data_IF_787282738656
#
_entry.id   IF_787282738656
#
_cell.length_a   1.000
_cell.length_b   1.000
_cell.length_c   1.000
_cell.angle_alpha   90.00
_cell.angle_beta   90.00
_cell.angle_gamma   90.00
#
_symmetry.space_group_name_H-M   'P 1'
#
loop_
_entity.id
_entity.type
_entity.pdbx_description
1 polymer ?
#
# COMPACT_ATOMS: atom_id res chain seq x y z
N UNK A 1 14.74 9.49 -9.79
CA UNK A 1 14.15 10.19 -11.03
C UNK A 1 13.78 9.41 -12.06
N UNK A 2 13.61 7.92 -11.90
CA UNK A 2 12.79 7.19 -12.56
C UNK A 2 11.54 6.80 -12.37
N UNK A 3 10.95 6.58 -10.93
CA UNK A 3 9.96 6.01 -10.98
C UNK A 3 8.54 6.87 -11.25
N UNK A 4 8.77 7.88 -11.36
CA UNK A 4 6.91 8.37 -12.15
C UNK A 4 6.96 7.83 -13.45
N UNK A 5 8.29 7.39 -14.27
CA UNK A 5 8.20 7.22 -16.22
C UNK A 5 7.34 6.07 -15.96
N UNK A 6 7.94 5.22 -14.67
CA UNK A 6 8.19 3.80 -14.93
C UNK A 6 6.11 3.21 -14.95
N UNK A 7 5.37 4.14 -14.18
CA UNK A 7 4.35 3.42 -13.95
C UNK A 7 3.36 4.10 -15.36
N UNK A 8 3.80 5.09 -15.54
CA UNK A 8 3.45 5.89 -17.37
C UNK A 8 3.49 4.64 -18.14
N UNK A 9 4.35 4.40 -18.26
CA UNK A 9 5.37 3.75 -19.50
C UNK A 9 4.44 2.15 -19.74
N UNK A 10 4.71 1.63 -18.24
CA UNK A 10 4.00 0.16 -18.34
C UNK A 10 2.09 0.40 -18.09
N UNK A 11 1.69 1.36 -17.73
CA UNK A 11 0.19 1.62 -18.13
C UNK A 11 0.28 1.92 -19.56
N UNK A 12 0.88 2.68 -20.19
CA UNK A 12 1.05 2.98 -22.35
C UNK A 12 1.25 1.67 -22.68
N UNK A 13 2.29 0.64 -22.16
CA UNK A 13 2.82 -0.40 -22.58
C UNK A 13 1.25 -1.02 -22.55
N UNK A 14 0.43 -1.74 -21.32
CA UNK A 14 -0.50 -2.52 -21.57
C UNK A 14 -1.62 -2.07 -21.43
N UNK A 15 -1.98 -1.09 -21.71
CA UNK A 15 -3.17 -0.51 -23.32
C UNK A 15 -2.72 -0.66 -24.41
N UNK A 16 -1.97 -0.01 -25.32
CA UNK A 16 -1.15 -0.63 -26.08
C UNK A 16 -1.09 -2.29 -26.65
N UNK A 17 -0.66 -2.89 -25.38
CA UNK A 17 -0.89 -4.39 -25.71
C UNK A 17 -2.25 -4.93 -25.58
N UNK A 18 -3.43 -4.52 -24.84
CA UNK A 18 -4.43 -4.64 -24.85
C UNK A 18 -5.35 -4.27 -25.75
N UNK A 19 -5.20 -3.26 -26.71
CA UNK A 19 -5.70 -2.80 -27.84
C UNK A 19 -5.27 -3.55 -29.00
N UNK A 20 -3.71 -4.09 -28.99
CA UNK A 20 -3.62 -4.74 -30.02
C UNK A 20 -3.95 -6.38 -30.06
N UNK A 21 -4.05 -6.99 -28.80
CA UNK A 21 -4.65 -8.31 -29.04
C UNK A 21 -6.42 -7.69 -29.24
N UNK A 22 -6.73 -6.88 -28.62
CA UNK A 22 -8.45 -6.89 -28.99
C UNK A 22 -8.53 -6.29 -30.29
N UNK A 23 -7.42 -5.82 -31.12
CA UNK A 23 -7.77 -5.37 -32.57
C UNK A 23 -7.20 -7.18 -33.27
N UNK A 24 -6.47 -8.15 -32.81
CA UNK A 24 -6.56 -9.15 -33.82
C UNK A 24 -7.52 -10.36 -33.47
N UNK A 25 -8.01 -10.62 -31.85
CA UNK A 25 -8.78 -11.37 -31.17
C UNK A 25 -10.15 -11.04 -30.52
N UNK A 26 -10.92 -10.02 -31.18
CA UNK A 26 -11.94 -9.33 -30.84
C UNK A 26 -11.45 -9.22 -28.80
N UNK A 27 -12.01 -8.28 -29.16
CA UNK A 27 -12.17 -7.64 -27.02
C UNK A 27 -13.28 -8.68 -26.13
N UNK A 28 -13.96 -9.24 -26.70
CA UNK A 28 -15.01 -9.75 -26.03
C UNK A 28 -14.31 -10.99 -24.64
N UNK A 29 -13.63 -11.17 -25.02
CA UNK A 29 -12.35 -12.42 -24.49
C UNK A 29 -11.84 -11.81 -23.23
N UNK A 30 -11.44 -10.39 -23.39
CA UNK A 30 -10.85 -9.98 -22.36
C UNK A 30 -12.38 -9.09 -21.08
N UNK A 31 -13.33 -8.78 -22.18
CA UNK A 31 -14.94 -8.11 -21.07
C UNK A 31 -14.91 -9.40 -20.15
N UNK A 32 -15.25 -10.79 -20.53
CA UNK A 32 -15.98 -11.85 -19.72
C UNK A 32 -14.56 -11.73 -18.68
N UNK A 33 -13.72 -12.02 -18.64
CA UNK A 33 -12.33 -12.37 -17.84
C UNK A 33 -12.30 -11.12 -17.19
N UNK A 34 -12.85 -10.02 -17.13
CA UNK A 34 -12.15 -8.86 -16.06
C UNK A 34 -13.48 -8.84 -15.34
N UNK A 35 -14.60 -9.02 -16.23
CA UNK A 35 -16.12 -8.71 -15.58
C UNK A 35 -16.12 -9.95 -14.28
N UNK A 36 -15.35 -11.17 -14.89
CA UNK A 36 -15.43 -11.93 -13.93
C UNK A 36 -14.52 -12.38 -12.71
N UNK A 37 -13.36 -11.12 -13.01
CA UNK A 37 -11.95 -11.26 -12.07
C UNK A 37 -12.82 -9.94 -10.72
N UNK A 38 -13.49 -8.84 -11.39
CA UNK A 38 -13.82 -8.11 -10.18
C UNK A 38 -15.30 -8.70 -9.94
N UNK A 39 -15.72 -9.59 -10.41
CA UNK A 39 -17.08 -10.11 -9.37
C UNK A 39 -16.13 -11.00 -8.50
N UNK A 40 -15.08 -11.85 -8.91
CA UNK A 40 -14.95 -12.52 -7.69
C UNK A 40 -14.24 -12.00 -6.84
N UNK A 41 -13.46 -10.58 -6.91
CA UNK A 41 -12.97 -10.17 -5.78
C UNK A 41 -13.81 -9.10 -5.03
N UNK A 42 -15.02 -8.48 -5.84
CA UNK A 42 -15.91 -8.02 -4.62
C UNK A 42 -16.48 -8.80 -4.08
N UNK A 43 -17.16 -10.16 -4.96
CA UNK A 43 -17.79 -11.04 -3.96
C UNK A 43 -16.63 -11.79 -3.00
N UNK A 44 -15.33 -12.16 -3.49
CA UNK A 44 -14.89 -12.27 -1.88
C UNK A 44 -14.27 -11.30 -0.75
N UNK A 45 -14.64 -10.31 -1.03
CA UNK A 45 -14.35 -9.25 0.09
C UNK A 45 -16.05 -9.55 0.86
N UNK A 46 -17.27 -9.30 -0.36
CA UNK A 46 -18.43 -9.51 0.77
C UNK A 46 -18.35 -10.24 1.94
N UNK A 47 -18.03 -11.91 0.81
CA UNK A 47 -18.24 -13.08 1.68
C UNK A 47 -17.55 -12.95 3.19
N UNK A 48 -15.91 -12.09 2.87
CA UNK A 48 -14.71 -12.06 3.89
C UNK A 48 -15.56 -11.67 5.10
N UNK A 49 -16.06 -10.23 4.92
CA UNK A 49 -16.80 -9.22 5.80
C UNK A 49 -17.72 -9.54 6.37
N UNK A 50 -19.01 -9.95 5.77
CA UNK A 50 -20.28 -10.20 5.98
C UNK A 50 -20.35 -11.75 6.72
N UNK A 51 -19.38 -13.04 6.24
CA UNK A 51 -19.67 -14.48 6.25
C UNK A 51 -17.99 -14.44 7.02
N UNK A 52 -17.46 -14.77 6.37
CA UNK A 52 -16.34 -15.12 7.11
C UNK A 52 -15.60 -14.63 8.03
N UNK A 53 -15.69 -13.57 8.73
CA UNK A 53 -15.18 -12.50 9.66
C UNK A 53 -15.79 -13.23 11.13
N UNK A 54 -17.10 -13.61 11.30
CA UNK A 54 -17.44 -14.07 12.17
C UNK A 54 -17.17 -15.03 12.66
N UNK A 55 -16.70 -15.98 11.91
CA UNK A 55 -16.24 -17.42 12.04
C UNK A 55 -14.86 -17.21 13.23
N UNK A 56 -14.63 -18.66 13.99
CA UNK A 56 -13.54 -18.59 15.07
C UNK A 56 -12.30 -19.31 13.96
N UNK A 57 -12.00 -18.88 13.02
CA UNK A 57 -10.56 -19.40 12.37
C UNK A 57 -9.36 -18.53 12.71
N UNK A 58 -7.88 -18.67 12.22
CA UNK A 58 -7.26 -17.87 12.04
C UNK A 58 -7.28 -16.83 10.96
N UNK A 59 -6.59 -15.93 10.76
CA UNK A 59 -7.01 -14.37 9.68
C UNK A 59 -6.06 -15.46 8.69
N UNK A 60 -5.06 -16.20 8.76
CA UNK A 60 -4.66 -16.90 7.25
C UNK A 60 -5.71 -17.64 6.81
N UNK A 61 -6.77 -18.43 7.53
CA UNK A 61 -7.70 -19.44 6.84
C UNK A 61 -8.77 -18.91 6.56
N UNK A 62 -9.42 -17.63 6.92
CA UNK A 62 -10.63 -16.79 6.82
C UNK A 62 -9.42 -16.58 5.18
N UNK A 63 -9.19 -15.78 5.37
CA UNK A 63 -8.10 -15.69 3.75
C UNK A 63 -8.44 -16.29 2.72
N UNK A 64 -7.34 -17.60 2.80
CA UNK A 64 -7.56 -18.80 2.27
C UNK A 64 -9.23 -19.00 1.62
N UNK A 65 -10.03 -18.98 2.83
CA UNK A 65 -11.31 -19.11 2.47
C UNK A 65 -12.23 -17.87 1.33
N UNK A 66 -11.78 -17.16 1.91
CA UNK A 66 -12.46 -15.91 1.01
C UNK A 66 -12.26 -15.53 -0.12
N UNK A 67 -10.62 -15.88 -0.50
CA UNK A 67 -10.06 -16.10 -1.93
C UNK A 67 -10.66 -17.77 -2.56
N UNK A 68 -11.02 -18.78 -2.14
CA UNK A 68 -11.54 -19.52 -2.89
C UNK A 68 -12.99 -19.65 -3.20
N UNK A 69 -13.52 -18.80 -2.15
CA UNK A 69 -15.71 -18.51 -2.74
C UNK A 69 -14.82 -17.15 -3.83
N UNK A 70 -14.09 -16.12 -4.04
CA UNK A 70 -13.71 -15.13 -4.61
C UNK A 70 -13.27 -16.25 -6.23
N UNK A 71 -13.05 -17.04 -6.17
CA UNK A 71 -12.81 -17.79 -7.14
C UNK A 71 -13.63 -18.81 -8.19
N UNK A 72 -14.77 -19.18 -7.03
CA UNK A 72 -15.73 -19.73 -7.05
C UNK A 72 -16.56 -18.78 -7.69
N UNK A 73 -16.92 -17.80 -7.24
CA UNK A 73 -17.56 -16.47 -7.91
C UNK A 73 -17.05 -16.19 -9.02
N UNK A 74 -15.74 -16.22 -9.51
CA UNK A 74 -15.18 -15.51 -10.56
C UNK A 74 -15.50 -16.36 -11.76
N UNK A 75 -15.04 -17.88 -11.95
CA UNK A 75 -15.95 -18.57 -12.63
C UNK A 75 -17.43 -18.87 -12.75
N UNK A 76 -18.30 -18.53 -12.05
CA UNK A 76 -19.62 -18.76 -11.85
C UNK A 76 -20.28 -17.43 -13.30
N UNK A 77 -19.18 -15.89 -12.43
CA UNK A 77 -19.98 -14.68 -13.65
C UNK A 77 -19.56 -14.75 -14.58
N UNK A 78 -18.04 -15.07 -14.92
CA UNK A 78 -17.25 -15.42 -16.04
C UNK A 78 -18.10 -16.18 -17.14
N UNK A 79 -18.38 -16.77 -16.71
CA UNK A 79 -19.68 -18.31 -17.38
C UNK A 79 -20.91 -17.36 -18.01
N UNK A 80 -21.47 -16.57 -17.17
CA UNK A 80 -22.47 -16.06 -17.68
C UNK A 80 -22.28 -14.74 -18.44
N UNK A 81 -21.20 -14.14 -17.91
CA UNK A 81 -20.99 -12.67 -18.83
C UNK A 81 -20.49 -13.22 -19.86
N UNK A 82 -19.85 -14.28 -20.19
CA UNK A 82 -19.38 -14.81 -21.49
C UNK A 82 -20.56 -15.60 -22.34
N UNK A 83 -21.48 -15.71 -21.68
CA UNK A 83 -22.93 -16.12 -22.47
C UNK A 83 -23.57 -14.95 -23.10
N UNK A 84 -23.11 -13.85 -22.26
CA UNK A 84 -24.57 -12.60 -22.49
C UNK A 84 -23.31 -11.70 -23.20
N UNK A 85 -22.20 -11.62 -23.19
CA UNK A 85 -21.29 -11.09 -23.91
C UNK A 85 -21.27 -11.81 -25.33
N UNK A 86 -21.21 -13.25 -25.74
CA UNK A 86 -21.43 -13.82 -27.02
C UNK A 86 -22.41 -13.07 -27.55
N UNK A 87 -23.97 -13.51 -27.14
CA UNK A 87 -25.05 -12.93 -27.53
C UNK A 87 -25.16 -11.32 -28.26
N UNK A 88 -24.38 -10.69 -27.66
CA UNK A 88 -24.28 -9.18 -27.57
C UNK A 88 -23.18 -8.68 -28.74
N UNK A 89 -21.88 -9.55 -29.09
CA UNK A 89 -20.59 -9.12 -30.16
C UNK A 89 -20.72 -10.29 -30.81
N UNK A 90 -21.21 -11.40 -31.17
CA UNK A 90 -21.55 -12.23 -32.64
C UNK A 90 -21.78 -11.56 -33.96
N UNK A 91 -21.45 -11.94 -34.56
CA UNK A 91 -21.78 -11.07 -36.06
C UNK A 91 -23.09 -11.08 -36.19
N UNK A 92 -24.29 -11.69 -35.69
CA UNK A 92 -25.63 -10.96 -35.66
C UNK A 92 -25.88 -10.23 -34.60
N UNK A 93 -25.14 -10.08 -33.98
CA UNK A 93 -25.51 -9.50 -32.56
C UNK A 93 -25.44 -7.77 -32.69
N UNK A 94 -25.86 -7.17 -31.64
CA UNK A 94 -26.30 -5.70 -31.74
C UNK A 94 -24.69 -4.64 -31.92
N UNK A 95 -23.98 -5.49 -31.57
CA UNK A 95 -22.50 -4.81 -30.84
C UNK A 95 -21.19 -5.64 -31.63
N UNK A 96 -21.68 -6.09 -32.65
CA UNK A 96 -21.06 -7.05 -33.58
C UNK A 96 -19.68 -6.21 -34.33
N UNK A 97 -20.03 -5.02 -34.21
CA UNK A 97 -18.88 -3.81 -34.95
C UNK A 97 -17.81 -4.01 -34.10
N UNK A 98 -18.22 -3.82 -33.05
CA UNK A 98 -17.22 -3.09 -31.60
C UNK A 98 -16.47 -4.24 -30.95
N UNK A 99 -16.69 -5.90 -31.34
CA UNK A 99 -15.98 -7.19 -31.10
C UNK A 99 -14.49 -6.39 -31.72
N UNK A 100 -14.30 -6.62 -32.66
CA UNK A 100 -12.82 -6.59 -33.53
C UNK A 100 -12.14 -5.45 -34.15
N UNK A 101 -11.01 -5.13 -34.71
CA UNK A 101 -10.44 -4.17 -35.13
C UNK A 101 -10.16 -3.13 -34.22
N UNK A 102 -11.09 -1.63 -34.70
CA UNK A 102 -10.94 -0.84 -34.32
C UNK A 102 -11.72 -0.70 -32.89
N UNK A 103 -12.91 -1.03 -33.85
CA UNK A 103 -14.25 -0.96 -32.33
C UNK A 103 -13.48 -1.90 -30.93
N UNK A 104 -13.21 -2.97 -31.36
CA UNK A 104 -12.46 -3.95 -30.18
C UNK A 104 -11.27 -3.44 -29.66
N UNK A 105 -10.59 -2.73 -30.17
CA UNK A 105 -9.71 -1.93 -29.69
C UNK A 105 -9.81 -0.51 -28.75
N UNK A 106 -11.11 -0.22 -29.20
CA UNK A 106 -11.91 0.76 -28.28
C UNK A 106 -12.48 0.33 -26.91
N UNK A 107 -13.25 -0.43 -27.09
CA UNK A 107 -13.55 -1.12 -26.26
C UNK A 107 -12.65 -1.84 -24.80
N UNK A 108 -11.45 -2.06 -25.42
CA UNK A 108 -10.23 -2.64 -24.73
C UNK A 108 -9.85 -1.90 -24.07
N UNK A 109 -9.99 -0.53 -23.86
CA UNK A 109 -9.56 0.78 -23.12
C UNK A 109 -10.69 0.33 -21.73
N UNK A 110 -11.75 0.07 -21.54
CA UNK A 110 -12.31 -0.60 -20.29
C UNK A 110 -11.32 -1.64 -19.15
N UNK A 111 -11.33 -2.96 -19.80
CA UNK A 111 -10.46 -3.43 -19.35
C UNK A 111 -8.68 -3.27 -18.90
N UNK A 112 -8.01 -2.50 -20.25
CA UNK A 112 -7.02 -1.91 -19.77
C UNK A 112 -7.02 -0.92 -18.37
N UNK A 113 -7.84 -0.32 -18.57
CA UNK A 113 -7.54 1.34 -17.90
C UNK A 113 -8.13 0.34 -16.23
N UNK A 114 -8.90 -0.63 -16.06
CA UNK A 114 -9.03 -1.93 -14.88
C UNK A 114 -8.26 -2.20 -14.38
N UNK A 115 -6.95 -3.04 -15.08
CA UNK A 115 -5.74 -3.28 -15.07
C UNK A 115 -5.19 -2.83 -14.47
N UNK A 116 -5.41 -1.50 -14.98
CA UNK A 116 -3.83 -0.28 -14.68
C UNK A 116 -4.29 0.09 -13.20
N UNK A 117 -5.69 0.23 -13.07
CA UNK A 117 -6.16 0.77 -11.49
C UNK A 117 -6.40 -0.23 -10.54
N UNK A 118 -5.93 -1.38 -10.76
CA UNK A 118 -5.51 -2.88 -10.38
C UNK A 118 -4.15 -2.43 -9.44
N UNK A 119 -3.52 -2.67 -10.96
CA UNK A 119 -2.03 -2.33 -10.43
C UNK A 119 -1.38 -1.61 -9.54
N UNK A 120 -1.93 -0.10 -9.67
CA UNK A 120 -1.71 1.47 -9.42
C UNK A 120 -2.15 0.72 -7.58
N UNK A 121 -3.63 0.25 -7.24
CA UNK A 121 -4.24 -0.52 -5.78
C UNK A 121 -3.05 -0.68 -5.64
N UNK A 122 -2.22 -1.99 -5.98
CA UNK A 122 -1.46 -3.18 -5.27
C UNK A 122 -0.30 -2.59 -5.14
N UNK A 123 0.03 -1.27 -6.18
CA UNK A 123 1.62 -0.64 -5.85
C UNK A 123 1.17 0.05 -4.73
N UNK A 124 0.10 0.47 -4.50
CA UNK A 124 -0.43 1.65 -3.18
C UNK A 124 -0.49 1.19 -2.00
N UNK A 125 -0.68 -0.14 -2.24
CA UNK A 125 -1.13 -0.70 -0.68
C UNK A 125 0.34 -1.68 -0.44
N UNK A 126 0.87 -2.29 -1.66
CA UNK A 126 1.99 -2.90 -1.36
C UNK A 126 3.60 -2.27 -0.69
N UNK A 127 3.32 -0.63 -1.54
CA UNK A 127 4.66 0.32 -1.51
C UNK A 127 4.56 1.20 0.24
N UNK A 128 3.19 1.18 0.57
CA UNK A 128 3.10 1.11 1.80
C UNK A 128 3.39 0.38 2.75
N UNK A 129 2.65 -0.75 3.06
CA UNK A 129 3.36 -2.02 3.69
C UNK A 129 4.92 -1.61 3.96
N UNK A 130 5.35 -1.72 2.98
CA UNK A 130 6.61 -2.26 3.18
C UNK A 130 7.69 -0.70 3.31
N UNK A 131 7.26 0.25 3.37
CA UNK A 131 7.56 1.50 3.76
C UNK A 131 7.35 1.56 4.92
N UNK A 132 6.52 1.16 5.56
CA UNK A 132 6.20 0.93 7.29
C UNK A 132 6.63 0.02 7.85
N UNK A 133 7.05 -1.06 7.22
CA UNK A 133 8.10 -2.21 7.41
C UNK A 133 9.54 -1.58 7.75
N UNK A 134 9.73 -0.69 6.92
CA UNK A 134 11.28 -0.39 6.76
C UNK A 134 11.59 0.51 7.94
N UNK A 135 10.30 1.64 8.68
CA UNK A 135 10.62 2.22 9.52
C UNK A 135 10.34 1.20 10.72
N UNK A 136 9.97 0.19 10.91
CA UNK A 136 9.59 -0.43 12.24
C UNK A 136 11.43 -1.28 11.88
N UNK A 137 12.19 -1.33 11.12
CA UNK A 137 13.03 -1.88 10.76
C UNK A 137 14.35 -1.28 11.56
N UNK A 138 14.34 0.11 11.13
CA UNK A 138 15.28 1.24 11.87
C UNK A 138 14.64 1.29 12.99
N UNK A 139 13.70 1.13 14.11
CA UNK A 139 13.38 1.26 15.44
C UNK A 139 13.19 0.11 16.23
N UNK A 140 13.43 -1.29 15.40
CA UNK A 140 14.08 -2.40 16.33
C UNK A 140 15.17 -2.57 17.29
N UNK A 141 14.91 -2.47 18.25
CA UNK A 141 16.55 -2.67 19.04
C UNK A 141 16.97 -4.15 18.67
N UNK A 142 18.45 -4.21 18.99
CA UNK A 142 19.57 -4.36 18.98
C UNK A 142 19.77 -5.14 17.53
N UNK A 143 18.88 -5.00 16.12
CA UNK A 143 19.58 -5.05 14.72
C UNK A 143 20.52 -3.90 14.51
N UNK A 144 22.33 -4.13 14.73
CA UNK A 144 22.89 -3.87 13.75
C UNK A 144 22.89 -3.73 12.65
N UNK A 145 22.69 -2.14 12.24
CA UNK A 145 23.18 -1.61 10.80
C UNK A 145 23.93 -1.39 10.73
N UNK A 146 25.30 -2.21 10.35
CA UNK A 146 26.61 -1.84 9.80
C UNK A 146 26.55 0.22 9.27
N UNK A 147 27.44 0.87 9.96
CA UNK A 147 27.92 2.10 10.17
C UNK A 147 27.12 2.93 8.91
N UNK A 148 27.35 2.11 7.61
CA UNK A 148 27.35 2.47 6.61
C UNK A 148 25.90 2.37 5.62
N UNK A 149 25.42 0.77 6.28
CA UNK A 149 24.47 0.05 5.36
C UNK A 149 22.93 0.44 6.38
N UNK A 150 21.92 1.27 5.65
CA UNK A 150 20.72 1.36 6.21
C UNK A 150 19.79 1.22 5.10
N UNK A 151 18.83 0.27 5.49
CA UNK A 151 17.94 -0.17 4.54
C UNK A 151 17.33 0.94 3.73
N UNK A 152 18.12 0.96 2.35
CA UNK A 152 17.58 1.83 1.75
C UNK A 152 16.24 1.98 1.03
N UNK A 153 15.76 3.06 0.46
CA UNK A 153 14.63 2.80 0.52
C UNK A 153 13.94 1.95 -0.67
N UNK A 154 12.72 0.83 -0.06
CA UNK A 154 12.10 0.22 -1.24
C UNK A 154 11.63 0.80 -2.52
N UNK A 155 12.15 0.33 -3.51
CA UNK A 155 11.91 0.34 -5.31
C UNK A 155 10.46 0.55 -5.15
N UNK A 156 9.60 -0.11 -4.64
CA UNK A 156 8.11 -0.28 -4.31
C UNK A 156 7.40 0.92 -3.78
N UNK A 157 8.34 1.41 -2.50
CA UNK A 157 7.53 2.77 -2.28
C UNK A 157 7.89 3.54 -2.95
N UNK A 158 9.28 3.76 -3.69
CA UNK A 158 9.24 5.15 -4.50
C UNK A 158 8.39 4.91 -6.50
N UNK A 159 8.58 3.92 -5.95
CA UNK A 159 7.44 3.71 -7.50
C UNK A 159 5.95 3.84 -7.12
N UNK A 160 5.75 3.79 -5.73
CA UNK A 160 4.21 4.56 -5.37
C UNK A 160 4.16 5.60 -5.18
N UNK A 161 5.36 6.59 -4.53
CA UNK A 161 5.52 7.94 -4.83
C UNK A 161 5.39 8.58 -6.11
N UNK A 162 6.03 7.76 -7.25
CA UNK A 162 5.98 8.37 -8.44
C UNK A 162 4.27 8.43 -9.13
N UNK A 163 3.76 6.93 -8.95
CA UNK A 163 2.26 6.94 -8.94
C UNK A 163 1.72 8.28 -8.52
N UNK A 164 1.66 8.68 -7.41
CA UNK A 164 0.62 9.20 -6.45
C UNK A 164 1.38 11.03 -6.77
N UNK A 165 2.65 10.88 -7.64
CA UNK A 165 2.87 12.47 -7.74
C UNK A 165 2.11 13.17 -9.14
N UNK A 166 1.67 11.98 -10.28
CA UNK A 166 0.91 12.07 -11.02
C UNK A 166 -0.27 12.91 -10.65
N UNK A 167 -0.56 14.34 -11.46
CA UNK A 167 -1.83 14.89 -11.28
C UNK A 167 -3.01 13.84 -11.13
N UNK A 168 -4.30 14.62 -10.51
CA UNK A 168 -5.49 13.85 -10.55
C UNK A 168 -4.77 11.94 -9.89
N UNK A 169 -3.89 11.23 -10.16
CA UNK A 169 -3.74 10.17 -9.52
C UNK A 169 -4.19 10.02 -8.21
N UNK A 170 -3.52 10.86 -7.28
CA UNK A 170 -3.78 10.82 -6.00
C UNK A 170 -4.81 10.31 -5.74
N UNK A 171 -5.95 12.02 -5.94
CA UNK A 171 -7.05 11.98 -5.66
C UNK A 171 -7.71 10.66 -6.14
N UNK A 172 -8.42 10.10 -7.47
CA UNK A 172 -8.45 9.23 -8.14
C UNK A 172 -8.44 7.95 -6.75
N UNK A 173 -7.38 7.64 -6.68
CA UNK A 173 -6.83 6.49 -6.15
C UNK A 173 -7.42 6.49 -4.19
N UNK A 174 -7.19 7.63 -3.70
CA UNK A 174 -8.13 8.26 -2.80
C UNK A 174 -9.71 8.13 -2.91
N UNK A 175 -10.02 8.45 -3.75
CA UNK A 175 -11.79 7.77 -3.74
C UNK A 175 -12.11 6.44 -3.65
N UNK A 176 -11.20 5.24 -4.23
CA UNK A 176 -11.40 3.95 -4.98
C UNK A 176 -11.10 3.50 -3.91
N UNK A 177 -9.72 3.90 -2.80
CA UNK A 177 -8.92 2.99 -2.18
C UNK A 177 -8.72 3.73 -0.88
N UNK A 178 -9.51 3.73 -0.12
CA UNK A 178 -8.79 4.67 1.23
C UNK A 178 -7.92 4.56 1.93
N UNK A 179 -7.08 2.91 2.20
CA UNK A 179 -6.16 2.42 3.13
C UNK A 179 -4.53 2.95 2.15
N UNK A 180 -3.95 3.37 2.96
CA UNK A 180 -2.65 4.20 2.61
C UNK A 180 -2.74 5.34 1.86
N UNK A 181 -3.54 6.35 2.16
CA UNK A 181 -3.58 7.88 1.84
C UNK A 181 -2.32 8.01 2.76
N UNK A 182 -1.72 8.88 2.05
CA UNK A 182 -0.76 9.66 2.74
C UNK A 182 -0.70 10.48 4.07
N UNK A 183 -2.13 10.54 4.34
CA UNK A 183 -1.99 10.76 5.59
C UNK A 183 -1.80 9.75 6.80
N UNK A 184 -2.91 8.74 6.36
CA UNK A 184 -2.99 7.44 7.43
C UNK A 184 -1.53 6.90 7.56
N UNK A 185 -1.21 6.48 6.45
CA UNK A 185 0.60 6.07 6.17
C UNK A 185 1.27 6.82 6.88
N UNK A 186 1.15 8.42 6.53
CA UNK A 186 2.30 9.37 7.52
C UNK A 186 1.73 9.06 9.16
N UNK A 187 0.76 9.02 9.54
CA UNK A 187 0.45 9.18 10.88
C UNK A 187 1.08 7.46 11.16
N UNK A 188 0.50 6.79 10.60
CA UNK A 188 0.92 5.70 11.25
C UNK A 188 2.49 5.73 11.25
N UNK A 189 3.87 5.83 10.00
CA UNK A 189 4.67 5.65 10.10
C UNK A 189 5.17 6.61 11.75
N UNK A 190 4.49 7.74 11.76
CA UNK A 190 4.95 8.71 12.68
C UNK A 190 5.06 7.81 14.25
N UNK A 191 3.82 7.31 14.26
CA UNK A 191 3.30 6.16 15.88
C UNK A 191 4.74 4.89 15.94
N UNK A 192 4.80 4.63 14.52
CA UNK A 192 5.93 3.70 14.20
C UNK A 192 7.69 3.82 14.90
N UNK A 193 7.58 5.48 14.39
CA UNK A 193 9.47 5.85 14.40
C UNK A 193 9.31 6.51 15.69
N UNK A 194 8.11 6.78 17.00
CA UNK A 194 7.97 7.55 18.17
C UNK A 194 8.24 6.50 19.42
N UNK A 195 8.59 4.88 18.63
CA UNK A 195 9.56 4.10 19.74
C UNK A 195 10.84 4.19 19.43
N UNK A 196 11.77 4.53 19.09
CA UNK A 196 13.11 5.41 18.90
C UNK A 196 13.05 6.77 19.98
N UNK A 197 13.65 7.02 21.06
CA UNK A 197 13.78 8.33 21.27
C UNK A 197 14.70 9.24 20.70
N UNK A 198 15.78 8.64 20.17
CA UNK A 198 16.23 10.06 19.27
C UNK A 198 15.67 9.85 18.14
N UNK A 199 15.02 9.37 17.13
CA UNK A 199 14.63 9.56 16.20
C UNK A 199 13.44 10.09 16.58
N UNK A 200 12.50 9.77 17.20
CA UNK A 200 11.39 10.48 17.82
C UNK A 200 11.60 12.12 18.25
N UNK A 201 13.01 12.11 18.97
CA UNK A 201 12.93 13.78 19.33
C UNK A 201 13.46 14.52 18.70
N UNK A 202 14.13 14.01 17.36
CA UNK A 202 14.54 14.55 16.01
C UNK A 202 13.22 15.26 15.36
N UNK A 203 11.95 14.48 14.88
CA UNK A 203 11.00 14.40 14.63
C UNK A 203 10.11 15.50 15.41
N UNK A 204 9.85 15.70 16.64
CA UNK A 204 9.81 16.25 17.43
C UNK A 204 10.03 17.93 17.33
N UNK A 205 11.37 18.40 17.26
CA UNK A 205 12.45 19.21 16.95
C UNK A 205 11.67 19.86 15.45
N UNK A 206 11.69 18.96 14.23
CA UNK A 206 11.44 19.36 13.10
C UNK A 206 10.45 20.19 12.74
N UNK A 207 10.42 21.37 12.20
CA UNK A 207 9.17 22.15 11.81
C UNK A 207 7.92 21.58 11.23
N UNK A 208 8.15 20.53 10.02
CA UNK A 208 7.18 19.99 9.15
C UNK A 208 6.73 18.60 10.31
N UNK A 209 7.24 18.30 11.38
CA UNK A 209 6.61 17.11 11.67
C UNK A 209 5.89 17.78 13.05
N UNK A 210 6.70 18.62 13.99
CA UNK A 210 6.45 19.16 15.42
C UNK A 210 4.58 19.57 15.21
N UNK A 211 4.24 20.15 15.17
CA UNK A 211 2.90 20.22 15.09
C UNK A 211 2.09 19.51 14.95
N UNK A 212 2.54 18.04 14.33
CA UNK A 212 1.71 16.93 14.14
C UNK A 212 2.04 15.66 15.93
N UNK A 213 3.16 15.84 16.12
CA UNK A 213 3.93 15.57 17.11
C UNK A 213 3.30 15.71 18.24
N UNK A 214 3.32 17.20 18.51
CA UNK A 214 2.77 18.17 19.84
C UNK A 214 1.02 18.07 19.35
N UNK A 215 0.34 17.69 18.76
CA UNK A 215 -1.22 17.87 18.67
C UNK A 215 -1.05 16.96 20.10
N UNK A 216 -2.88 16.76 20.41
CA UNK A 216 -3.55 16.28 21.07
C UNK A 216 -4.27 14.97 20.74
N UNK A 217 -4.59 14.97 19.59
CA UNK A 217 -4.63 13.90 18.68
C UNK A 217 -3.90 13.01 18.56
N UNK A 218 -2.60 13.07 17.99
CA UNK A 218 -1.41 12.27 18.20
C UNK A 218 -0.87 11.75 19.41
N UNK A 219 -1.05 12.87 20.48
CA UNK A 219 -0.30 11.76 22.23
C UNK A 219 -2.09 10.66 23.26
N UNK A 220 -3.17 10.58 22.28
CA UNK A 220 -3.90 10.15 22.59
C UNK A 220 -3.85 9.26 21.64
N UNK A 221 -3.35 8.97 20.30
CA UNK A 221 -3.17 7.72 19.89
C UNK A 221 -1.51 7.19 20.24
N UNK A 222 -0.91 7.81 20.80
CA UNK A 222 0.44 7.54 21.81
C UNK A 222 -0.14 6.88 23.07
N UNK A 223 -1.80 7.15 23.39
CA UNK A 223 -1.42 6.58 24.43
C UNK A 223 -2.51 5.45 24.30
N UNK A 224 -3.16 5.30 23.17
CA UNK A 224 -4.32 4.15 22.93
C UNK A 224 -3.46 2.63 22.80
N UNK A 225 -4.09 1.83 23.91
CA UNK A 225 -3.46 0.47 24.10
C UNK A 225 -3.71 -0.26 23.07
N UNK A 226 -4.93 -0.56 21.90
CA UNK A 226 -5.01 -1.37 21.22
C UNK A 226 -4.13 -0.96 20.01
N UNK A 227 -3.64 0.48 19.67
CA UNK A 227 -2.50 1.23 18.91
C UNK A 227 -1.46 1.00 19.00
N UNK A 228 -1.35 0.36 20.55
CA UNK A 228 0.34 0.31 21.16
C UNK A 228 0.71 -1.38 20.86
N UNK A 229 -0.51 -1.96 20.79
CA UNK A 229 -0.12 -3.55 20.85
C UNK A 229 -0.36 -3.65 19.52
N UNK A 230 -1.25 -3.48 18.02
CA UNK A 230 -0.97 -3.34 16.68
C UNK A 230 0.31 -3.02 16.52
N UNK A 231 1.19 -1.75 16.75
CA UNK A 231 2.27 -1.57 16.90
C UNK A 231 3.56 -2.48 16.99
N UNK A 232 3.45 -2.87 18.29
CA UNK A 232 4.38 -4.10 18.87
C UNK A 232 4.58 -5.25 18.14
N UNK A 233 3.09 -5.85 17.97
CA UNK A 233 3.10 -7.14 17.03
C UNK A 233 3.22 -6.54 15.47
N UNK A 234 3.59 -5.79 15.19
CA UNK A 234 4.18 -5.51 13.63
C UNK A 234 2.89 -5.47 12.41
N UNK A 235 1.84 -5.36 13.08
CA UNK A 235 0.38 -4.96 12.57
C UNK A 235 -0.18 -4.13 11.88
N UNK A 236 0.96 -3.45 10.33
CA UNK A 236 0.50 -2.84 9.90
C UNK A 236 -0.69 -2.26 9.18
N UNK A 237 -1.16 -3.20 8.78
CA UNK A 237 -2.39 -3.35 8.23
C UNK A 237 -3.48 -2.95 9.14
N UNK A 238 -3.84 -4.15 10.42
CA UNK A 238 -4.32 -3.71 11.27
C UNK A 238 -4.37 -1.63 11.93
N UNK A 239 -2.94 -1.60 11.79
CA UNK A 239 -2.97 -0.25 12.05
C UNK A 239 -3.45 1.13 11.30
N UNK A 240 -3.03 0.75 10.06
CA UNK A 240 -4.26 1.40 8.85
C UNK A 240 -5.66 1.41 8.36
N UNK A 241 -6.07 0.45 9.14
CA UNK A 241 -7.48 0.07 9.64
C UNK A 241 -8.32 0.19 10.55
N UNK A 242 -7.01 1.24 11.51
CA UNK A 242 -7.61 1.22 13.06
C UNK A 242 -8.62 2.41 13.05
N UNK A 243 -9.86 2.47 13.46
CA UNK A 243 -10.83 3.24 13.40
C UNK A 243 -10.18 4.68 13.98
N UNK A 244 -9.68 4.62 14.86
CA UNK A 244 -9.28 5.74 15.37
C UNK A 244 -8.18 6.85 15.05
N UNK A 245 -7.20 5.37 14.36
CA UNK A 245 -6.06 6.31 13.27
C UNK A 245 -6.34 7.19 12.05
N UNK A 246 -7.95 6.15 11.59
CA UNK A 246 -8.03 6.74 10.27
C UNK A 246 -8.75 7.92 10.63
N UNK A 247 -9.64 7.88 12.20
CA UNK A 247 -10.48 9.43 12.31
C UNK A 247 -9.45 10.46 12.49
N UNK A 248 -8.28 10.49 13.09
CA UNK A 248 -6.69 11.01 13.42
C UNK A 248 -6.60 11.90 12.21
N UNK A 249 -6.13 10.83 11.19
CA UNK A 249 -5.87 10.63 9.79
C UNK A 249 -6.50 11.85 8.88
N UNK A 250 -8.14 12.15 9.53
CA UNK A 250 -8.82 12.96 8.62
C UNK A 250 -9.15 14.21 8.92
N UNK A 251 -8.65 14.28 10.78
CA UNK A 251 -8.82 15.63 11.58
C UNK A 251 -8.34 16.72 10.76
N UNK A 252 -9.47 18.22 10.90
CA UNK A 252 -9.41 19.12 10.24
C UNK A 252 -7.94 19.54 10.81
N UNK A 253 -7.37 19.47 12.12
CA UNK A 253 -6.35 20.29 12.20
C UNK A 253 -5.01 19.34 12.05
N UNK A 254 -4.92 18.24 11.53
CA UNK A 254 -3.45 17.43 11.43
C UNK A 254 -4.03 17.21 9.72
N UNK A 255 -5.04 17.01 9.39
CA UNK A 255 -4.67 16.20 8.20
C UNK A 255 -3.76 17.32 6.96
N UNK A 256 -3.70 18.65 6.74
CA UNK A 256 -3.52 19.19 5.69
C UNK A 256 -1.79 19.16 6.10
N UNK A 257 -1.40 18.84 6.86
CA UNK A 257 0.09 18.74 7.86
C UNK A 257 0.66 17.38 7.50
N UNK A 258 -0.16 16.70 7.83
CA UNK A 258 0.24 14.74 7.46
C UNK A 258 0.27 14.63 6.02
N UNK A 259 -0.61 15.55 5.48
CA UNK A 259 -0.52 15.35 3.67
C UNK A 259 0.89 16.05 3.13
N UNK A 260 0.86 17.26 3.68
CA UNK A 260 2.41 17.36 3.20
C UNK A 260 3.52 17.14 3.64
N UNK A 261 3.33 16.10 4.84
CA UNK A 261 4.97 15.51 5.82
C UNK A 261 5.31 14.52 4.56
N UNK A 262 7.29 14.95 4.25
CA UNK A 262 7.94 13.95 3.37
C UNK A 262 8.43 12.92 4.53
N UNK A 263 7.61 12.49 5.52
CA UNK A 263 8.34 11.63 6.78
C UNK A 263 9.76 10.62 6.41
N UNK A 264 9.79 9.82 4.62
CA UNK A 264 10.56 9.20 4.54
C UNK A 264 11.77 9.82 4.39
N UNK A 265 11.68 11.13 4.28
CA UNK A 265 12.70 12.31 3.63
C UNK A 265 13.35 12.57 5.29
N UNK A 266 12.98 13.11 6.47
CA UNK A 266 13.17 13.68 7.56
C UNK A 266 14.06 12.00 8.09
N UNK A 267 12.90 11.02 7.93
CA UNK A 267 13.85 9.54 8.48
C UNK A 267 15.23 9.42 8.12
N UNK A 268 15.45 9.88 6.87
CA UNK A 268 16.47 9.41 6.34
C UNK A 268 17.57 10.42 6.50
N UNK A 269 17.08 12.20 6.61
CA UNK A 269 18.17 12.83 6.98
C UNK A 269 18.72 12.78 8.04
N UNK A 270 17.74 12.39 9.75
CA UNK A 270 18.33 11.58 10.57
C UNK A 270 19.17 10.59 10.45
N UNK A 271 18.92 9.39 9.85
CA UNK A 271 20.04 8.88 9.30
C UNK A 271 21.08 8.98 8.62
N UNK A 272 21.49 10.22 8.69
CA UNK A 272 22.42 10.82 7.53
C UNK A 272 23.53 11.57 8.56
N UNK A 273 22.74 11.81 9.66
CA UNK A 273 23.11 13.09 10.74
C UNK A 273 24.25 12.49 11.52
N UNK A 274 24.90 13.26 12.06
CA UNK A 274 25.62 13.14 13.35
C UNK A 274 25.27 12.55 14.67
N UNK A 275 23.83 12.99 15.17
CA UNK A 275 23.34 12.13 15.84
C UNK A 275 22.69 11.18 15.42
N UNK A 276 22.95 10.10 14.62
CA UNK A 276 22.79 8.85 14.54
C UNK A 276 23.65 8.45 14.68
N UNK A 277 24.96 8.76 14.31
CA UNK A 277 26.30 7.92 14.93
C UNK A 277 26.32 7.58 16.30
N UNK A 278 26.02 9.00 17.06
CA UNK A 278 26.27 9.19 18.56
C UNK A 278 25.24 7.37 19.32
N UNK A 279 24.01 7.65 18.43
CA UNK A 279 23.36 6.23 19.37
C UNK A 279 23.87 4.98 18.53
N UNK A 280 24.47 4.95 17.51
CA UNK A 280 25.49 3.90 16.77
C UNK A 280 26.46 3.18 18.01
N UNK A 281 27.36 4.47 18.33
CA UNK A 281 28.89 4.50 19.29
C UNK A 281 28.51 3.79 20.29
N UNK A 282 26.87 4.56 21.52
CA UNK A 282 26.48 4.23 22.59
C UNK A 282 26.17 3.12 22.04
N UNK A 283 25.50 2.36 21.35
CA UNK A 283 25.19 1.03 21.50
C UNK A 283 26.25 0.15 21.14
N UNK A 284 27.26 -0.04 20.85
CA UNK A 284 28.63 -0.02 20.72
C UNK A 284 29.15 -0.42 21.54
N UNK A 285 29.21 0.47 22.91
CA UNK A 285 29.60 0.55 23.77
C UNK A 285 28.71 -0.04 25.55
N UNK A 286 27.68 0.28 25.20
CA UNK A 286 26.79 -0.63 26.16
C UNK A 286 26.71 -2.58 25.34
N UNK A 287 27.02 -2.66 24.34
CA UNK A 287 27.63 -4.15 24.37
C UNK A 287 29.15 -4.28 24.19
N UNK A 288 30.19 -3.78 24.04
CA UNK A 288 31.10 -4.16 24.92
C UNK A 288 31.21 -4.05 26.54
N UNK A 289 30.56 -3.23 26.97
CA UNK A 289 30.30 -3.53 28.75
C UNK A 289 29.63 -4.52 29.02
N UNK A 290 28.54 -5.33 28.51
CA UNK A 290 28.29 -6.34 28.41
C UNK A 290 28.39 -8.11 28.17
N UNK A 291 29.25 -7.35 27.05
CA UNK A 291 30.05 -8.70 26.73
C UNK A 291 31.80 -8.91 27.54
N UNK A 292 31.00 -9.23 28.64
CA UNK A 292 32.36 -9.61 30.04
C UNK A 292 33.68 -10.34 29.06
N UNK A 293 34.70 -9.78 29.64
CA UNK A 293 35.93 -10.54 29.12
C UNK A 293 36.13 -11.97 29.07
N UNK A 294 36.50 -12.26 27.04
CA UNK A 294 36.67 -13.50 27.09
C UNK A 294 37.56 -14.32 27.87
N UNK A 295 36.97 -15.43 28.13
CA UNK A 295 37.92 -16.88 29.01
C UNK A 295 38.72 -16.60 28.37
N UNK A 296 40.21 -16.21 29.02
CA UNK A 296 41.54 -16.10 28.57
C UNK A 296 41.57 -18.31 27.97
N UNK A 297 42.00 -18.10 27.08
CA UNK A 297 42.96 -19.51 26.61
C UNK A 297 44.09 -20.22 27.24
#
# INVERSE_FOLDING_TARGET
MYAEHFFILLSAVLVIAFASQAWRNGVVGMLWGITGALAGIVGGILLFNFVISGLTLSFGVKLAIAFVAGLVIYLIVRSLAKAVLMALFEPDGPLSWLADGFGGAVVSLVPSLLTVLILAMGLRIGGTLVDLRRFELLVTPGREFPAKIYPARPLVAEWRDGLESLPYVRDGLDFVEPIGRVQERNLVGLLIVSKKAPLFRHLSEDPESKSIVESPVFQALLANETVKELNSKGDRLGMLRHPDVRAAAIDSGLRPALAELELSRLVDEFMLSPNWQQVIEGYQRTKEDTAGPEPAK
#
